data_IF_448148288293
#
_entry.id   IF_448148288293
#
_cell.length_a   1.000
_cell.length_b   1.000
_cell.length_c   1.000
_cell.angle_alpha   90.00
_cell.angle_beta   90.00
_cell.angle_gamma   90.00
#
_symmetry.space_group_name_H-M   'P 1'
#
loop_
_entity.id
_entity.type
_entity.pdbx_description
1 polymer ?
#
# COMPACT_ATOMS: atom_id res chain seq x y z
N UNK A 1 -17.38 -11.71 -8.42
CA UNK A 1 -16.76 -12.93 -8.75
C UNK A 1 -15.18 -12.34 -8.79
N UNK A 2 -14.38 -12.79 -7.64
CA UNK A 2 -13.10 -12.52 -7.79
C UNK A 2 -12.28 -12.86 -8.95
N UNK A 3 -11.73 -12.25 -9.33
CA UNK A 3 -10.71 -12.45 -11.10
C UNK A 3 -9.12 -13.09 -10.31
N UNK A 4 -9.13 -14.35 -10.46
CA UNK A 4 -7.64 -14.95 -10.51
C UNK A 4 -6.24 -13.60 -11.09
N UNK A 5 -5.13 -13.68 -10.57
CA UNK A 5 -4.16 -13.07 -11.63
C UNK A 5 -4.24 -13.55 -12.98
N UNK A 6 -4.42 -14.90 -13.13
CA UNK A 6 -4.01 -14.70 -14.67
C UNK A 6 -5.25 -13.71 -15.73
N UNK A 7 -6.40 -14.31 -15.11
CA UNK A 7 -8.12 -13.76 -15.53
C UNK A 7 -7.84 -12.03 -15.65
N UNK A 8 -6.97 -11.56 -14.67
CA UNK A 8 -6.69 -10.27 -14.84
C UNK A 8 -5.91 -9.96 -15.56
N UNK A 9 -5.24 -9.61 -15.96
CA UNK A 9 -4.37 -10.01 -17.33
C UNK A 9 -4.85 -10.14 -18.10
N UNK A 10 -5.56 -11.22 -18.62
CA UNK A 10 -6.04 -11.12 -19.50
C UNK A 10 -7.73 -10.21 -19.77
N UNK A 11 -8.20 -9.58 -18.98
CA UNK A 11 -8.92 -8.89 -19.04
C UNK A 11 -8.53 -7.56 -19.55
N UNK A 12 -7.52 -7.22 -18.80
CA UNK A 12 -6.54 -6.02 -19.14
C UNK A 12 -6.11 -5.75 -20.27
N UNK A 13 -5.70 -7.05 -21.03
CA UNK A 13 -4.92 -7.32 -22.44
C UNK A 13 -6.07 -7.06 -23.70
N UNK A 14 -7.08 -6.93 -22.73
CA UNK A 14 -8.47 -7.13 -24.18
C UNK A 14 -8.81 -5.86 -23.97
N UNK A 15 -8.42 -4.28 -23.49
CA UNK A 15 -8.64 -3.29 -23.13
C UNK A 15 -7.25 -2.25 -23.75
N UNK A 16 -5.90 -2.70 -23.43
CA UNK A 16 -4.86 -1.92 -23.57
C UNK A 16 -4.38 -2.50 -25.33
N UNK A 17 -4.41 -1.69 -26.13
CA UNK A 17 -3.99 -1.54 -26.98
C UNK A 17 -2.40 -2.16 -27.73
N UNK A 18 -2.19 -2.99 -27.83
CA UNK A 18 -0.90 -4.25 -28.54
C UNK A 18 0.21 -2.76 -29.14
N UNK A 19 -0.02 -1.83 -29.22
CA UNK A 19 0.86 -0.80 -29.51
C UNK A 19 1.48 -0.24 -28.37
N UNK A 20 1.42 -0.67 -27.59
CA UNK A 20 1.35 0.12 -26.18
C UNK A 20 2.17 -1.10 -25.28
N UNK A 21 3.43 -0.46 -24.63
CA UNK A 21 4.71 -1.23 -23.98
C UNK A 21 4.11 -1.60 -22.83
N UNK A 22 3.74 -2.84 -22.13
CA UNK A 22 2.87 -2.52 -20.34
C UNK A 22 3.67 -4.03 -19.82
N UNK A 23 3.73 -3.89 -18.68
CA UNK A 23 3.79 -4.80 -17.48
C UNK A 23 2.57 -4.71 -16.36
N UNK A 24 2.02 -5.65 -15.95
CA UNK A 24 1.07 -5.55 -14.58
C UNK A 24 1.79 -6.38 -13.42
N UNK A 25 1.55 -5.47 -12.61
CA UNK A 25 2.11 -6.02 -10.94
C UNK A 25 0.92 -5.71 -10.48
N UNK A 26 0.85 -5.91 -8.99
CA UNK A 26 -0.19 -6.22 -7.83
C UNK A 26 0.74 -5.09 -6.64
N UNK A 27 0.28 -4.07 -6.27
CA UNK A 27 0.26 -3.54 -5.21
C UNK A 27 -0.53 -3.89 -3.99
N UNK A 28 -0.69 -4.69 -3.55
CA UNK A 28 -1.48 -5.10 -2.64
C UNK A 28 -2.98 -5.67 -3.25
N UNK A 29 -4.09 -4.76 -2.81
CA UNK A 29 -5.39 -4.30 -3.32
C UNK A 29 -5.30 -3.97 -4.53
N UNK A 30 -3.88 -3.08 -4.90
CA UNK A 30 -4.18 -2.21 -6.19
C UNK A 30 -3.58 -3.28 -7.74
N UNK A 31 -3.99 -2.89 -8.82
CA UNK A 31 -2.90 -2.99 -9.71
C UNK A 31 -2.32 -2.19 -10.32
N UNK A 32 -1.15 -2.32 -10.25
CA UNK A 32 -0.07 -1.49 -11.27
C UNK A 32 0.19 -1.84 -12.27
N UNK A 33 -0.30 -0.69 -13.44
CA UNK A 33 0.08 -0.90 -15.08
C UNK A 33 1.40 -0.04 -15.21
N UNK A 34 2.81 -0.92 -15.40
CA UNK A 34 4.22 -0.15 -15.70
C UNK A 34 3.66 -0.13 -16.81
N UNK A 35 4.29 1.26 -17.51
CA UNK A 35 4.81 1.58 -18.73
C UNK A 35 5.30 2.83 -19.04
N UNK A 36 5.91 3.25 -20.12
CA UNK A 36 6.68 4.45 -20.23
C UNK A 36 5.92 5.49 -21.02
N UNK A 37 4.59 4.83 -21.78
CA UNK A 37 3.54 5.62 -22.59
C UNK A 37 2.22 6.15 -21.64
N UNK A 38 2.47 6.71 -20.57
CA UNK A 38 1.21 7.37 -19.70
C UNK A 38 0.22 8.04 -20.25
N UNK A 39 0.42 9.11 -21.62
CA UNK A 39 -0.56 9.59 -22.10
C UNK A 39 -2.08 8.86 -22.28
N UNK A 40 -2.20 7.85 -23.41
CA UNK A 40 -3.08 6.75 -23.23
C UNK A 40 -3.94 6.49 -21.76
N UNK A 41 -3.24 6.38 -20.85
CA UNK A 41 -3.73 6.06 -19.54
C UNK A 41 -4.37 6.73 -19.09
N UNK A 42 -4.50 7.93 -19.38
CA UNK A 42 -4.84 9.30 -18.10
C UNK A 42 -5.80 10.35 -19.40
N UNK A 43 -6.73 11.29 -18.43
CA UNK A 43 -7.31 12.02 -18.98
C UNK A 43 -9.01 11.45 -18.89
N UNK A 44 -10.03 12.12 -19.61
CA UNK A 44 -11.57 12.05 -19.04
C UNK A 44 -12.07 10.58 -19.84
N UNK A 45 -11.51 10.05 -20.85
CA UNK A 45 -11.07 8.83 -22.12
C UNK A 45 -10.26 7.55 -21.54
N UNK A 46 -9.47 7.83 -20.89
CA UNK A 46 -8.32 7.33 -20.36
C UNK A 46 -9.12 5.95 -20.17
N UNK A 47 -7.54 5.09 -20.36
CA UNK A 47 -7.92 3.87 -20.19
C UNK A 47 -7.98 3.48 -18.82
N UNK A 48 -7.18 3.74 -17.85
CA UNK A 48 -7.75 3.66 -16.72
C UNK A 48 -8.89 3.40 -16.24
N UNK A 49 -9.94 4.73 -16.72
CA UNK A 49 -11.13 4.51 -16.43
C UNK A 49 -12.08 3.50 -17.15
N UNK A 50 -11.91 2.31 -18.09
CA UNK A 50 -11.96 1.67 -18.89
C UNK A 50 -11.97 0.23 -18.18
N UNK A 51 -10.31 0.09 -17.83
CA UNK A 51 -9.69 -1.20 -17.06
C UNK A 51 -10.51 -0.89 -15.38
N UNK A 52 -10.58 0.00 -14.93
CA UNK A 52 -10.86 0.12 -13.41
C UNK A 52 -12.28 -0.24 -13.73
N UNK A 53 -13.44 0.00 -14.56
CA UNK A 53 -15.11 -0.11 -14.58
C UNK A 53 -14.60 -1.88 -14.74
N UNK A 54 -13.67 -2.08 -15.63
CA UNK A 54 -13.68 -3.73 -15.96
C UNK A 54 -13.49 -4.81 -14.88
N UNK A 55 -12.47 -4.37 -14.00
CA UNK A 55 -11.90 -5.48 -13.17
C UNK A 55 -12.44 -4.99 -11.90
N UNK A 56 -12.76 -3.60 -11.68
CA UNK A 56 -13.56 -3.23 -10.18
C UNK A 56 -12.42 -3.39 -9.07
N UNK A 57 -10.93 -3.31 -9.55
CA UNK A 57 -10.11 -2.65 -8.48
C UNK A 57 -9.74 -1.28 -9.02
N UNK A 58 -8.74 -1.05 -8.20
CA UNK A 58 -7.96 0.43 -8.26
C UNK A 58 -6.98 0.26 -8.96
N UNK A 59 -6.84 1.06 -10.29
CA UNK A 59 -5.42 0.85 -10.95
C UNK A 59 -4.54 2.32 -10.12
N UNK A 60 -3.23 1.87 -10.84
CA UNK A 60 -2.26 2.46 -10.60
C UNK A 60 -1.19 2.57 -11.82
N UNK A 61 -1.04 3.76 -11.93
CA UNK A 61 0.12 3.99 -13.10
C UNK A 61 1.45 3.93 -12.63
N UNK A 62 2.33 3.72 -13.08
CA UNK A 62 3.52 3.54 -12.92
C UNK A 62 4.76 3.71 -14.13
N UNK A 63 5.67 3.84 -13.74
CA UNK A 63 6.96 4.54 -14.51
C UNK A 63 7.86 3.01 -14.40
N UNK A 64 8.58 2.62 -15.49
CA UNK A 64 9.51 1.52 -15.36
C UNK A 64 10.86 1.69 -15.32
N UNK A 65 11.49 1.04 -14.15
CA UNK A 65 12.51 1.55 -13.21
C UNK A 65 13.80 1.80 -14.18
N UNK A 66 13.57 1.29 -15.10
CA UNK A 66 14.68 1.78 -16.11
C UNK A 66 14.85 3.14 -16.61
N UNK A 67 13.65 3.63 -16.57
CA UNK A 67 12.98 4.86 -16.99
C UNK A 67 13.15 5.82 -16.06
N UNK A 68 13.30 5.29 -14.88
CA UNK A 68 13.27 6.37 -13.45
C UNK A 68 14.81 7.02 -13.27
N UNK A 69 14.55 8.37 -12.92
CA UNK A 69 15.81 8.71 -12.58
C UNK A 69 16.56 8.61 -11.13
N UNK A 70 17.43 8.85 -10.91
CA UNK A 70 17.89 8.43 -9.37
C UNK A 70 17.39 9.49 -8.38
N UNK A 71 17.59 9.51 -7.20
CA UNK A 71 16.79 10.06 -6.00
C UNK A 71 17.74 11.30 -6.36
N UNK A 72 18.96 11.58 -6.23
CA UNK A 72 19.59 12.52 -5.74
C UNK A 72 19.37 13.71 -7.25
N UNK A 73 19.53 13.48 -8.30
CA UNK A 73 19.48 13.75 -9.48
C UNK A 73 17.99 14.20 -9.79
N UNK A 74 16.93 13.53 -9.32
CA UNK A 74 15.44 13.87 -9.58
C UNK A 74 15.43 15.11 -8.40
N UNK A 75 15.66 15.31 -7.01
CA UNK A 75 15.61 16.23 -6.18
C UNK A 75 16.13 17.43 -6.72
N UNK A 76 17.44 17.45 -7.64
CA UNK A 76 17.70 18.77 -8.03
C UNK A 76 16.62 19.09 -9.55
N UNK A 77 16.43 18.05 -10.13
CA UNK A 77 15.18 18.71 -11.03
C UNK A 77 13.57 19.43 -10.72
N UNK A 78 13.21 18.62 -8.85
CA UNK A 78 12.24 19.06 -8.73
C UNK A 78 12.39 20.62 -8.10
N UNK A 79 14.17 21.11 -7.79
CA UNK A 79 13.93 22.33 -6.80
C UNK A 79 14.46 23.12 -8.47
N UNK A 80 14.56 22.71 -9.82
CA UNK A 80 14.28 23.38 -10.94
C UNK A 80 13.33 23.64 -11.23
N UNK A 81 12.37 22.76 -11.21
CA UNK A 81 10.87 22.93 -11.72
C UNK A 81 9.74 24.15 -11.12
N UNK A 82 10.54 23.27 -9.56
CA UNK A 82 9.28 23.77 -8.53
C UNK A 82 9.63 25.50 -8.11
N UNK A 83 8.85 26.44 -8.31
CA UNK A 83 9.35 27.59 -8.23
C UNK A 83 9.44 27.62 -6.90
N UNK A 84 10.52 28.69 -6.08
CA UNK A 84 10.81 29.19 -4.86
C UNK A 84 10.20 29.65 -3.64
N UNK A 85 9.05 30.01 -4.18
CA UNK A 85 8.17 30.89 -3.77
C UNK A 85 6.89 29.71 -2.98
N UNK A 86 7.17 28.26 -3.57
CA UNK A 86 6.42 27.46 -3.15
C UNK A 86 6.72 26.77 -1.88
N UNK A 87 8.18 27.19 -1.46
CA UNK A 87 8.44 27.16 -0.13
C UNK A 87 8.27 25.48 -0.18
N UNK A 88 9.29 24.64 -0.39
CA UNK A 88 9.54 23.49 -0.53
C UNK A 88 10.65 23.22 0.93
N UNK A 89 9.73 22.43 1.68
CA UNK A 89 10.58 21.78 3.00
C UNK A 89 10.86 20.43 3.43
N UNK A 90 10.84 19.63 2.67
CA UNK A 90 11.13 18.39 2.55
C UNK A 90 10.71 17.70 1.27
N UNK A 91 11.52 17.02 0.90
CA UNK A 91 11.08 15.70 -0.02
C UNK A 91 11.42 14.05 0.36
N UNK A 92 10.61 13.32 0.29
CA UNK A 92 10.33 11.69 0.64
C UNK A 92 10.20 10.76 -0.77
N UNK A 93 11.38 10.18 -1.12
CA UNK A 93 10.66 9.66 -1.98
C UNK A 93 10.67 7.70 -1.24
N UNK A 94 9.98 7.14 -2.51
CA UNK A 94 9.09 5.99 -2.19
C UNK A 94 9.16 5.10 -3.39
N UNK A 95 10.70 4.42 -3.01
CA UNK A 95 10.76 3.83 -3.86
C UNK A 95 9.80 1.99 -4.56
N UNK A 96 9.40 1.99 -3.39
CA UNK A 96 7.92 0.86 -3.79
C UNK A 96 6.89 1.55 -4.54
N UNK A 97 6.49 2.76 -4.15
CA UNK A 97 5.14 2.85 -5.21
C UNK A 97 5.78 3.79 -5.64
N UNK A 98 7.44 4.38 -6.71
CA UNK A 98 7.58 5.11 -7.53
C UNK A 98 7.22 6.65 -7.56
N UNK A 99 6.93 7.25 -5.78
CA UNK A 99 6.63 7.96 -6.01
C UNK A 99 7.11 9.17 -4.94
N UNK A 100 7.26 10.54 -5.12
CA UNK A 100 7.95 11.57 -4.25
C UNK A 100 6.63 12.38 -3.71
N UNK A 101 7.04 12.63 -2.37
CA UNK A 101 6.12 13.58 -1.57
C UNK A 101 6.59 15.01 -1.54
N UNK A 102 6.41 16.18 -1.73
CA UNK A 102 7.18 17.09 -1.46
C UNK A 102 6.06 17.79 -1.05
N UNK A 103 6.28 18.01 0.18
CA UNK A 103 6.21 18.92 1.50
C UNK A 103 6.12 20.45 1.09
N UNK A 104 5.72 21.02 1.14
CA UNK A 104 5.86 22.74 0.97
C UNK A 104 4.95 23.55 1.17
N UNK A 105 5.27 24.76 1.35
CA UNK A 105 4.35 25.62 2.27
C UNK A 105 3.38 25.98 1.61
N UNK A 106 3.18 26.38 0.03
CA UNK A 106 2.40 26.63 -0.68
C UNK A 106 2.18 26.04 -2.01
N UNK A 107 1.32 24.50 -1.65
CA UNK A 107 0.91 23.75 -2.48
C UNK A 107 0.15 23.92 -3.82
N UNK A 108 -0.45 24.74 -4.12
CA UNK A 108 -0.41 25.00 -4.94
C UNK A 108 0.18 25.60 -6.06
N UNK A 109 1.18 26.18 -5.72
CA UNK A 109 2.37 27.00 -6.42
C UNK A 109 3.24 25.72 -6.92
N UNK A 110 3.58 24.80 -5.69
CA UNK A 110 4.33 23.45 -6.57
C UNK A 110 3.45 22.64 -7.42
N UNK A 111 2.57 22.48 -7.47
CA UNK A 111 1.58 21.49 -8.32
C UNK A 111 1.33 22.47 -10.18
N UNK A 112 1.38 23.81 -9.80
CA UNK A 112 1.37 24.41 -11.02
C UNK A 112 0.13 24.49 -11.75
N UNK A 113 -0.47 25.73 -12.43
CA UNK A 113 -1.67 25.37 -13.04
C UNK A 113 -1.60 24.03 -14.00
N UNK A 114 -2.92 23.58 -13.57
CA UNK A 114 -3.31 22.36 -13.62
C UNK A 114 -2.45 20.71 -13.87
N UNK A 115 -1.84 21.26 -12.86
CA UNK A 115 -0.30 20.19 -11.92
C UNK A 115 0.42 20.36 -13.60
N UNK A 116 0.88 21.14 -14.20
CA UNK A 116 1.74 21.30 -14.86
C UNK A 116 3.19 21.20 -14.42
N UNK A 117 3.56 21.60 -13.26
CA UNK A 117 4.39 21.56 -12.87
C UNK A 117 4.70 19.59 -12.41
N UNK A 118 3.84 19.29 -11.85
CA UNK A 118 3.72 17.65 -11.24
C UNK A 118 4.17 17.24 -12.59
N UNK A 119 3.40 17.69 -13.33
CA UNK A 119 3.62 16.53 -15.31
C UNK A 119 4.71 17.13 -15.55
N UNK A 120 5.43 17.99 -15.31
CA UNK A 120 6.74 18.09 -15.87
C UNK A 120 7.81 17.31 -15.05
N UNK A 121 7.95 17.20 -13.65
CA UNK A 121 8.57 16.45 -12.92
C UNK A 121 8.36 14.93 -13.49
N UNK A 122 7.13 14.34 -13.54
CA UNK A 122 6.92 13.21 -13.95
C UNK A 122 7.30 12.80 -15.24
N UNK A 123 7.48 13.43 -15.84
CA UNK A 123 7.82 13.37 -17.65
C UNK A 123 9.12 13.56 -17.43
N UNK A 124 9.98 14.48 -16.54
CA UNK A 124 11.62 14.30 -16.64
C UNK A 124 12.37 13.46 -15.83
N UNK A 125 11.84 13.08 -14.81
CA UNK A 125 12.33 12.23 -13.58
C UNK A 125 11.80 10.92 -13.54
N UNK A 126 10.34 10.20 -14.17
CA UNK A 126 9.88 9.53 -13.97
C UNK A 126 8.85 9.02 -13.04
N UNK A 127 9.19 9.89 -11.97
CA UNK A 127 8.23 10.07 -10.18
C UNK A 127 7.37 10.53 -10.49
N UNK A 128 5.83 9.72 -10.04
CA UNK A 128 5.09 10.17 -9.77
C UNK A 128 4.95 11.25 -8.63
N UNK A 129 4.21 12.07 -8.50
CA UNK A 129 4.37 13.26 -7.95
C UNK A 129 2.78 13.74 -7.02
N UNK A 130 3.22 13.29 -5.73
CA UNK A 130 2.02 13.67 -4.59
C UNK A 130 2.98 15.15 -3.83
N UNK A 131 1.85 16.18 -3.92
CA UNK A 131 2.26 17.67 -2.88
C UNK A 131 1.92 17.91 -1.89
N UNK A 132 2.16 17.75 -0.90
CA UNK A 132 1.36 17.89 0.77
C UNK A 132 2.14 19.05 0.80
N UNK A 133 0.86 19.83 2.06
CA UNK A 133 1.32 20.98 2.66
C UNK A 133 1.94 20.46 3.83
N UNK A 134 3.25 20.97 4.03
CA UNK A 134 4.47 21.48 5.30
C UNK A 134 3.14 21.26 6.99
N UNK A 135 3.30 20.32 7.00
CA UNK A 135 2.78 20.11 8.88
C UNK A 135 3.13 21.73 9.74
N UNK A 136 2.84 21.96 10.47
CA UNK A 136 2.75 22.79 11.21
C UNK A 136 4.08 21.99 12.75
N UNK A 137 3.66 21.22 12.31
CA UNK A 137 4.84 20.63 13.24
C UNK A 137 5.92 19.68 12.79
N UNK A 138 7.03 19.45 12.48
CA UNK A 138 7.52 18.44 12.71
C UNK A 138 7.36 17.20 12.71
N UNK A 139 7.48 15.79 12.42
CA UNK A 139 7.27 14.52 13.18
C UNK A 139 8.62 13.16 12.67
N UNK A 140 9.58 13.42 13.84
CA UNK A 140 10.56 12.46 13.64
C UNK A 140 9.87 11.47 13.76
N UNK A 141 8.96 10.62 14.33
CA UNK A 141 8.46 9.60 13.98
C UNK A 141 8.06 9.04 12.58
N UNK A 142 7.43 10.07 11.86
CA UNK A 142 7.00 10.15 10.11
C UNK A 142 8.24 10.03 9.56
N UNK A 143 8.71 11.03 9.85
CA UNK A 143 10.38 11.40 8.96
C UNK A 143 11.08 9.82 8.82
N UNK A 144 10.93 8.97 9.73
CA UNK A 144 12.31 8.08 10.31
C UNK A 144 11.46 6.66 9.37
N UNK A 145 9.82 6.97 10.02
CA UNK A 145 9.30 5.59 9.43
C UNK A 145 9.36 6.28 7.30
N UNK A 146 9.02 7.14 7.28
CA UNK A 146 9.58 7.21 5.72
C UNK A 146 10.81 7.09 4.78
N UNK A 147 11.66 7.50 5.90
CA UNK A 147 13.20 6.98 5.57
C UNK A 147 13.32 5.40 5.81
N UNK A 148 12.85 4.66 6.78
CA UNK A 148 12.81 3.49 6.50
C UNK A 148 12.08 2.57 5.37
N UNK A 149 10.57 3.43 5.13
CA UNK A 149 10.33 2.86 3.71
C UNK A 149 11.15 2.81 2.23
N UNK A 150 11.78 3.86 2.66
CA UNK A 150 12.64 4.21 1.77
C UNK A 150 13.63 3.13 1.07
N UNK A 151 14.25 3.17 2.25
CA UNK A 151 15.46 2.15 2.28
C UNK A 151 15.16 0.68 2.07
N UNK A 152 14.00 0.31 2.41
CA UNK A 152 13.66 -0.71 2.04
C UNK A 152 12.48 -1.22 0.92
N UNK A 153 12.49 -0.65 -0.01
CA UNK A 153 11.48 -0.28 -1.35
C UNK A 153 11.60 -1.69 -1.99
N UNK A 154 12.42 -2.39 -2.12
CA UNK A 154 12.12 -3.50 -3.14
C UNK A 154 11.45 -4.35 -2.20
N UNK A 155 12.37 -5.01 -1.42
CA UNK A 155 11.38 -5.80 -0.15
C UNK A 155 10.01 -5.43 -0.02
N UNK A 156 9.46 -4.26 0.49
CA UNK A 156 8.08 -4.18 0.74
C UNK A 156 7.17 -4.26 -0.81
N UNK A 157 8.19 -3.95 -2.07
CA UNK A 157 7.34 -4.27 -3.42
C UNK A 157 6.97 -5.37 -3.16
N UNK A 158 8.03 -7.04 -3.39
CA UNK A 158 8.09 -8.14 -3.14
C UNK A 158 6.93 -8.61 -2.62
N UNK A 159 6.78 -7.41 -0.95
CA UNK A 159 5.66 -8.28 -0.10
C UNK A 159 3.89 -8.13 -0.27
N UNK A 160 4.36 -6.54 -1.03
CA UNK A 160 3.06 -6.11 -1.33
C UNK A 160 2.22 -7.05 -2.94
N UNK A 161 3.36 -7.68 -3.43
CA UNK A 161 3.15 -8.35 -4.84
C UNK A 161 2.43 -10.06 -4.10
N UNK A 162 3.14 -10.54 -3.44
CA UNK A 162 2.77 -11.70 -2.73
C UNK A 162 1.33 -11.55 -1.90
N UNK A 163 1.61 -10.60 -1.53
CA UNK A 163 0.05 -10.35 -0.46
C UNK A 163 -1.00 -10.01 -1.77
N UNK A 164 -0.89 -9.67 -2.69
CA UNK A 164 -1.70 -8.94 -4.02
C UNK A 164 -1.85 -10.58 -4.45
N UNK A 165 -0.88 -11.86 -4.57
CA UNK A 165 -1.46 -13.08 -5.03
C UNK A 165 -2.03 -13.73 -4.60
N UNK A 166 -1.69 -13.85 -2.87
CA UNK A 166 -3.03 -14.16 -1.98
C UNK A 166 -4.32 -13.85 -2.00
N UNK A 167 -4.40 -12.50 -2.39
CA UNK A 167 -5.74 -12.13 -2.83
C UNK A 167 -6.31 -12.37 -3.76
N UNK A 168 -5.44 -11.93 -4.55
CA UNK A 168 -5.90 -12.79 -6.09
C UNK A 168 -5.93 -14.27 -6.16
N UNK A 169 -5.73 -15.47 -5.60
CA UNK A 169 -6.02 -16.92 -5.60
C UNK A 169 -7.24 -17.46 -6.06
N UNK A 170 -7.02 -18.30 -6.39
CA UNK A 170 -8.40 -19.09 -7.00
C UNK A 170 -9.05 -18.91 -5.60
N UNK A 171 -10.41 -19.04 -5.61
CA UNK A 171 -11.58 -19.60 -4.35
C UNK A 171 -11.51 -21.17 -4.14
N UNK A 172 -11.42 -21.42 -2.98
CA UNK A 172 -11.22 -23.04 -2.29
C UNK A 172 -12.69 -23.41 -2.58
N UNK A 173 -13.24 -25.01 -2.81
CA UNK A 173 -14.26 -25.69 -2.81
C UNK A 173 -14.61 -25.62 -1.29
N UNK A 174 -16.08 -24.82 -1.26
CA UNK A 174 -17.17 -25.26 -0.06
C UNK A 174 -18.38 -24.31 -0.42
N UNK A 175 -18.93 -24.51 1.06
CA UNK A 175 -19.85 -23.79 1.30
C UNK A 175 -19.59 -22.58 1.94
N UNK A 176 -20.04 -21.45 1.73
CA UNK A 176 -20.24 -20.43 2.53
C UNK A 176 -20.63 -20.20 3.33
N UNK A 177 -19.68 -19.89 4.66
CA UNK A 177 -20.02 -19.62 6.12
C UNK A 177 -19.07 -18.79 7.24
N UNK A 178 -18.99 -18.07 7.45
CA UNK A 178 -18.40 -17.31 8.92
C UNK A 178 -18.81 -17.70 10.15
N UNK A 179 -17.23 -16.95 10.78
CA UNK A 179 -17.28 -17.50 12.21
C UNK A 179 -16.28 -16.28 13.13
N UNK A 180 -16.44 -15.97 14.21
CA UNK A 180 -15.99 -15.23 14.96
C UNK A 180 -15.55 -16.25 16.41
N UNK A 181 -14.06 -16.02 16.59
CA UNK A 181 -13.52 -16.45 17.58
C UNK A 181 -13.11 -15.78 18.17
N UNK A 182 -13.25 -15.39 19.74
CA UNK A 182 -12.75 -14.37 20.96
C UNK A 182 -11.33 -15.34 21.12
N UNK A 183 -10.27 -14.10 21.14
CA UNK A 183 -8.99 -14.60 21.26
C UNK A 183 -8.37 -13.69 22.70
N UNK A 184 -9.46 -12.56 22.74
CA UNK A 184 -9.05 -11.62 24.09
C UNK A 184 -10.05 -10.26 23.77
N UNK A 185 -9.86 -9.28 24.69
CA UNK A 185 -10.73 -8.19 25.46
C UNK A 185 -12.52 -9.20 25.89
N UNK A 186 -12.78 -10.19 25.92
CA UNK A 186 -14.13 -11.04 25.99
C UNK A 186 -14.43 -10.82 27.31
N UNK A 187 -14.96 -10.07 27.98
CA UNK A 187 -15.14 -10.16 29.38
C UNK A 187 -14.09 -9.54 30.31
N UNK A 188 -13.31 -8.91 29.56
CA UNK A 188 -12.02 -7.76 29.91
C UNK A 188 -11.66 -6.66 29.50
N UNK A 189 -10.96 -6.16 29.86
CA UNK A 189 -10.32 -5.00 28.84
C UNK A 189 -9.03 -4.74 28.85
N UNK A 190 -7.85 -5.23 27.64
CA UNK A 190 -6.85 -5.48 27.37
C UNK A 190 -7.01 -6.28 26.20
N UNK A 191 -5.48 -6.64 25.98
CA UNK A 191 -5.72 -7.84 25.04
C UNK A 191 -6.16 -8.36 23.58
N UNK A 192 -7.12 -7.05 23.45
CA UNK A 192 -8.02 -7.31 22.02
C UNK A 192 -7.37 -8.34 20.96
N UNK A 193 -8.25 -8.83 20.78
CA UNK A 193 -7.93 -10.01 19.12
C UNK A 193 -9.23 -10.42 19.36
N UNK A 194 -9.27 -10.39 17.58
CA UNK A 194 -10.58 -11.21 16.94
C UNK A 194 -10.09 -11.91 15.88
N UNK A 195 -10.68 -13.09 16.16
CA UNK A 195 -10.15 -13.93 14.85
C UNK A 195 -11.37 -14.47 14.12
N UNK A 196 -11.50 -13.93 12.64
CA UNK A 196 -12.65 -13.98 11.83
C UNK A 196 -12.69 -15.21 11.08
N UNK A 197 -13.24 -16.27 10.43
CA UNK A 197 -12.91 -17.44 9.74
C UNK A 197 -14.03 -16.87 8.65
N UNK A 198 -13.66 -17.60 7.62
CA UNK A 198 -14.38 -18.54 6.63
C UNK A 198 -14.13 -19.18 5.74
N UNK A 199 -14.73 -20.01 4.96
CA UNK A 199 -14.09 -21.08 4.10
C UNK A 199 -13.32 -21.04 3.38
N UNK A 200 -13.27 -19.77 2.49
CA UNK A 200 -11.97 -18.83 1.84
C UNK A 200 -10.25 -18.20 2.78
N UNK A 201 -10.79 -16.96 4.50
CA UNK A 201 -9.80 -16.37 4.40
C UNK A 201 -9.93 -16.67 5.94
N UNK A 202 -8.75 -16.26 6.61
CA UNK A 202 -8.01 -15.88 7.96
C UNK A 202 -7.82 -14.69 8.38
N UNK A 203 -8.62 -13.93 9.27
CA UNK A 203 -8.32 -12.99 9.60
C UNK A 203 -8.38 -12.33 11.07
N UNK A 204 -7.41 -11.70 11.83
CA UNK A 204 -7.41 -11.21 12.84
C UNK A 204 -7.81 -9.64 13.07
N UNK A 205 -8.56 -9.43 13.93
CA UNK A 205 -8.84 -7.81 14.10
C UNK A 205 -8.60 -7.28 15.61
N UNK A 206 -7.40 -7.03 14.93
CA UNK A 206 -6.37 -6.21 16.58
C UNK A 206 -5.79 -7.23 17.31
N UNK A 207 -4.25 -7.03 17.63
CA UNK A 207 -3.34 -7.93 18.27
C UNK A 207 -2.81 -7.16 19.51
N UNK A 208 -3.74 -7.12 20.98
CA UNK A 208 -3.59 -6.21 21.80
C UNK A 208 -2.46 -6.26 23.08
N UNK A 209 -2.11 -5.96 23.67
CA UNK A 209 -1.72 -6.51 25.10
C UNK A 209 -2.43 -5.76 26.18
N UNK A 210 -2.83 -6.68 27.11
CA UNK A 210 -3.18 -6.28 28.33
C UNK A 210 -1.98 -5.34 29.30
N UNK A 211 -2.29 -4.47 29.56
CA UNK A 211 -1.14 -3.75 29.56
C UNK A 211 -1.25 -4.11 31.14
N UNK A 212 -2.46 -3.99 32.13
CA UNK A 212 -2.47 -4.57 33.25
C UNK A 212 -2.47 -5.79 33.82
N UNK A 213 -1.56 -6.03 32.99
CA UNK A 213 -1.20 -7.90 33.30
C UNK A 213 0.14 -8.36 33.23
N UNK A 214 1.06 -8.43 34.46
CA UNK A 214 2.93 -8.83 33.72
C UNK A 214 2.29 -10.34 33.09
N UNK A 215 1.34 -11.16 33.78
CA UNK A 215 1.29 -12.60 33.65
C UNK A 215 0.73 -13.42 32.81
N UNK A 216 -0.47 -12.70 32.85
CA UNK A 216 -0.73 -13.06 30.96
C UNK A 216 -1.39 -11.56 30.43
N UNK A 217 -0.22 -11.35 29.71
CA UNK A 217 -0.76 -10.13 28.41
C UNK A 217 -0.74 -10.06 27.41
N UNK A 218 -0.82 -11.47 26.74
CA UNK A 218 -1.20 -11.46 25.35
C UNK A 218 -2.94 -12.23 24.92
N UNK A 219 -3.07 -11.87 23.71
CA UNK A 219 -4.11 -12.54 22.99
C UNK A 219 -4.26 -14.48 23.52
N UNK A 220 -4.98 -14.99 23.01
CA UNK A 220 -4.72 -16.89 22.99
C UNK A 220 -4.20 -17.11 21.51
N UNK A 221 -2.72 -16.63 20.96
CA UNK A 221 -2.53 -16.88 20.01
C UNK A 221 -1.67 -18.66 19.85
N UNK A 222 -2.23 -19.82 21.23
CA UNK A 222 -1.72 -20.68 21.20
C UNK A 222 -3.22 -21.79 20.66
N UNK A 223 -4.17 -21.09 20.68
CA UNK A 223 -5.82 -21.51 20.28
C UNK A 223 -5.53 -22.20 19.06
N UNK A 224 -6.21 -23.40 18.91
CA UNK A 224 -5.86 -24.65 17.13
C UNK A 224 -6.73 -23.88 16.59
N UNK A 225 -7.67 -22.89 16.66
CA UNK A 225 -7.97 -22.19 15.34
C UNK A 225 -7.19 -21.23 14.81
N UNK A 226 -6.14 -20.56 15.73
CA UNK A 226 -5.77 -19.74 15.36
C UNK A 226 -4.27 -20.44 14.65
N UNK A 227 -3.70 -21.50 14.93
CA UNK A 227 -2.82 -22.38 14.38
C UNK A 227 -2.78 -22.77 12.74
N UNK A 228 -1.63 -22.83 12.32
CA UNK A 228 -0.54 -21.79 12.00
C UNK A 228 -0.73 -20.29 11.83
N UNK A 229 0.32 -19.93 12.36
CA UNK A 229 -0.12 -18.50 12.36
C UNK A 229 -0.23 -17.74 10.97
N UNK A 230 1.15 -18.36 10.67
CA UNK A 230 1.50 -18.02 8.94
C UNK A 230 0.75 -18.13 8.22
N UNK A 231 -0.23 -18.99 8.54
CA UNK A 231 -1.98 -18.78 7.45
C UNK A 231 -2.68 -17.87 7.29
N UNK A 232 -2.57 -17.02 8.07
CA UNK A 232 -3.48 -15.66 8.64
C UNK A 232 -3.59 -14.89 7.35
N UNK A 233 -4.64 -14.69 6.95
CA UNK A 233 -4.54 -13.78 5.95
C UNK A 233 -4.27 -12.17 5.64
N UNK A 234 -4.62 -11.96 6.86
CA UNK A 234 -4.45 -10.46 7.21
C UNK A 234 -4.58 -10.28 8.83
N UNK A 235 -3.96 -9.09 9.21
CA UNK A 235 -3.97 -8.30 10.47
C UNK A 235 -4.98 -7.16 10.05
N UNK A 236 -5.72 -6.49 10.72
CA UNK A 236 -6.55 -5.62 10.92
C UNK A 236 -6.53 -4.90 12.31
N UNK A 237 -5.46 -3.37 12.15
CA UNK A 237 -5.79 -2.80 13.24
C UNK A 237 -7.23 -1.49 13.55
N UNK A 238 -8.15 -1.66 14.57
CA UNK A 238 -8.64 -0.86 14.61
C UNK A 238 -8.19 0.36 14.93
N UNK A 239 -7.63 0.65 15.99
CA UNK A 239 -6.76 1.95 15.91
C UNK A 239 -5.26 1.91 16.79
N UNK A 240 -4.47 2.50 17.10
CA UNK A 240 -2.72 2.75 17.25
C UNK A 240 -2.82 2.52 19.07
N UNK A 241 -4.03 1.97 19.70
CA UNK A 241 -3.77 2.22 21.25
C UNK A 241 -2.95 0.69 21.63
N UNK A 242 -2.23 0.33 22.76
CA UNK A 242 -1.17 -0.82 22.88
C UNK A 242 -2.08 -2.07 23.64
N UNK A 243 -3.43 -1.93 23.77
CA UNK A 243 -4.38 -3.04 24.08
C UNK A 243 -4.90 -3.37 22.90
N UNK A 244 -4.36 -2.70 21.27
CA UNK A 244 -5.10 -3.44 20.16
C UNK A 244 -3.96 -3.58 19.17
N UNK A 245 -2.93 -2.93 19.33
CA UNK A 245 -1.99 -3.30 18.44
C UNK A 245 -0.75 -3.48 18.83
N UNK A 246 -0.18 -3.62 20.31
CA UNK A 246 0.76 -3.83 20.80
C UNK A 246 1.12 -5.48 21.02
N UNK A 247 0.84 -6.52 20.32
CA UNK A 247 1.39 -7.49 20.19
C UNK A 247 1.07 -8.50 19.17
N UNK A 248 1.71 -7.05 17.81
CA UNK A 248 1.60 -7.27 16.27
C UNK A 248 3.25 -7.76 16.31
N UNK A 249 4.19 -7.18 16.77
CA UNK A 249 5.75 -7.47 16.66
C UNK A 249 5.40 -9.20 17.27
N UNK A 250 5.05 -9.59 18.03
CA UNK A 250 4.88 -10.78 18.62
C UNK A 250 4.34 -11.61 17.92
N UNK A 251 3.13 -11.47 17.00
CA UNK A 251 2.68 -12.26 16.20
C UNK A 251 4.18 -12.13 14.69
N UNK A 252 4.66 -11.18 14.42
CA UNK A 252 5.66 -11.33 13.13
C UNK A 252 6.67 -12.54 13.96
N UNK A 253 7.22 -12.32 14.95
CA UNK A 253 8.54 -13.10 15.74
C UNK A 253 7.66 -14.65 15.26
N UNK A 254 6.23 -15.15 15.60
CA UNK A 254 5.45 -16.93 15.68
C UNK A 254 5.47 -16.92 14.16
N UNK A 255 6.00 -16.09 13.54
CA UNK A 255 5.59 -16.76 12.16
C UNK A 255 4.81 -15.92 10.85
N UNK A 256 3.99 -14.85 11.94
CA UNK A 256 3.10 -14.03 10.56
C UNK A 256 4.10 -13.38 9.57
N UNK A 257 3.89 -13.83 8.07
CA UNK A 257 4.31 -12.68 7.07
C UNK A 257 3.33 -12.27 6.56
#
# INVERSE_FOLDING_TARGET
MQMTYRELKDEIAKIIPRSIDYEIDLEAGNIAIITADMKPFTGQDGLIGKIARRVKRKIVLRTPIDAMMDMDKARDVIQEIIPEDADITEMYFDACYREVIIQCRQPGTAIGRRGENSNAIRDKTGWAVKVERTPPLFSKTVHDIRMYRQSHGDERRKLLKDFGLNIHRPTRPGGTWARVTALGSYREVGRACHYVTTNESRIMIDVGVNIASDTDPMPFFNAPEALPLDKLDAVVLTHSHLDHAGMLPVLFKYGYR
#
